data_IF_182033570714
#
_entry.id   IF_182033570714
#
_cell.length_a   1.000
_cell.length_b   1.000
_cell.length_c   1.000
_cell.angle_alpha   90.00
_cell.angle_beta   90.00
_cell.angle_gamma   90.00
#
_symmetry.space_group_name_H-M   'P 1'
#
loop_
_entity.id
_entity.type
_entity.pdbx_description
1 polymer ?
#
# COMPACT_ATOMS: atom_id res chain seq x y z
N UNK A 1 6.14 17.42 23.31
CA UNK A 1 7.24 17.17 21.97
C UNK A 1 6.81 15.68 21.29
N UNK A 2 7.92 15.03 22.13
CA UNK A 2 8.22 13.57 21.97
C UNK A 2 6.40 12.67 21.97
N UNK A 3 5.05 13.00 22.70
CA UNK A 3 4.19 12.30 22.46
C UNK A 3 3.75 13.01 20.75
N UNK A 4 3.90 13.99 20.43
CA UNK A 4 3.49 14.18 18.93
C UNK A 4 4.07 13.71 18.19
N UNK A 5 5.32 13.49 18.11
CA UNK A 5 6.21 12.43 16.76
C UNK A 5 5.35 10.92 16.86
N UNK A 6 5.20 10.29 18.44
CA UNK A 6 5.10 9.41 18.47
C UNK A 6 3.56 9.01 17.73
N UNK A 7 2.80 9.69 18.60
CA UNK A 7 1.45 9.88 17.86
C UNK A 7 1.38 9.81 16.21
N UNK A 8 1.97 10.59 15.48
CA UNK A 8 2.06 11.31 14.33
C UNK A 8 2.56 9.55 13.93
N UNK A 9 3.70 8.86 14.06
CA UNK A 9 4.04 7.29 13.47
C UNK A 9 2.99 6.54 13.80
N UNK A 10 2.41 6.14 14.58
CA UNK A 10 1.48 5.31 15.32
C UNK A 10 0.81 5.64 14.14
N UNK A 11 -0.05 6.85 13.05
CA UNK A 11 -1.25 7.54 13.42
C UNK A 11 -0.42 6.91 11.39
N UNK A 12 0.48 7.25 11.27
CA UNK A 12 1.07 6.11 9.62
C UNK A 12 0.98 4.86 9.78
N UNK A 13 1.48 4.17 10.72
CA UNK A 13 1.50 3.50 11.19
C UNK A 13 -0.10 2.08 10.81
N UNK A 14 -1.20 2.96 11.76
CA UNK A 14 -2.22 2.56 11.48
C UNK A 14 -3.13 2.64 10.12
N UNK A 15 -2.42 3.52 9.43
CA UNK A 15 -2.95 3.87 8.28
C UNK A 15 -2.19 3.01 6.88
N UNK A 16 -1.12 2.44 6.84
CA UNK A 16 -0.46 1.21 6.41
C UNK A 16 -1.01 0.08 6.74
N UNK A 17 -1.01 -0.29 7.84
CA UNK A 17 -2.05 -1.63 8.81
C UNK A 17 -3.32 -1.70 7.64
N UNK A 18 -4.35 -0.63 7.21
CA UNK A 18 -5.37 -0.58 6.73
C UNK A 18 -5.19 -0.46 4.96
N UNK A 19 -4.20 0.18 4.87
CA UNK A 19 -3.41 -0.51 3.06
C UNK A 19 -3.10 -2.00 3.32
N UNK A 20 -2.71 -2.75 4.32
CA UNK A 20 -2.20 -4.13 4.01
C UNK A 20 -3.85 -4.75 3.71
N UNK A 21 -4.69 -4.22 4.69
CA UNK A 21 -5.81 -5.27 4.65
C UNK A 21 -6.81 -5.05 3.22
N UNK A 22 -6.63 -3.67 2.57
CA UNK A 22 -7.11 -3.79 1.18
C UNK A 22 -6.18 -4.61 0.29
N UNK A 23 -5.04 -4.58 0.28
CA UNK A 23 -3.71 -5.23 -0.51
C UNK A 23 -3.92 -6.84 -0.40
N UNK A 24 -4.41 -7.34 1.08
CA UNK A 24 -5.23 -8.65 1.09
C UNK A 24 -6.45 -9.07 0.52
N UNK A 25 -7.55 -8.03 0.65
CA UNK A 25 -8.74 -7.89 -0.56
C UNK A 25 -8.58 -8.21 -1.84
N UNK A 26 -8.14 -7.19 -2.42
CA UNK A 26 -7.42 -7.28 -3.38
C UNK A 26 -7.08 -8.74 -4.11
N UNK A 27 -5.88 -9.10 -3.48
CA UNK A 27 -5.24 -10.26 -3.48
C UNK A 27 -6.56 -11.32 -3.73
N UNK A 28 -7.23 -11.47 -2.84
CA UNK A 28 -8.46 -12.55 -2.73
C UNK A 28 -9.17 -11.96 -3.99
N UNK A 29 -9.60 -10.79 -4.16
CA UNK A 29 -10.49 -10.91 -5.54
C UNK A 29 -9.86 -11.06 -7.01
N UNK A 30 -9.11 -10.67 -7.56
CA UNK A 30 -8.08 -10.98 -8.71
C UNK A 30 -8.02 -12.17 -8.32
N UNK A 31 -7.29 -13.33 -7.17
CA UNK A 31 -7.59 -14.78 -7.54
C UNK A 31 -9.02 -15.23 -8.33
N UNK A 32 -10.39 -14.36 -7.41
CA UNK A 32 -11.41 -14.86 -7.82
C UNK A 32 -12.14 -14.44 -9.09
N UNK A 33 -11.13 -13.71 -10.11
CA UNK A 33 -11.31 -12.85 -11.06
C UNK A 33 -10.77 -13.94 -12.37
N UNK A 34 -9.48 -14.34 -11.89
CA UNK A 34 -8.98 -15.52 -12.37
C UNK A 34 -9.58 -16.50 -12.96
N UNK A 35 -10.03 -16.87 -12.08
CA UNK A 35 -11.37 -18.29 -11.73
C UNK A 35 -12.44 -18.25 -12.64
N UNK A 36 -13.02 -16.90 -12.82
CA UNK A 36 -13.98 -16.41 -13.75
C UNK A 36 -13.72 -16.19 -14.87
N UNK A 37 -11.95 -16.00 -15.28
CA UNK A 37 -12.06 -15.77 -16.74
C UNK A 37 -12.15 -13.91 -16.86
N UNK A 38 -12.33 -13.33 -15.93
CA UNK A 38 -12.75 -11.86 -15.63
C UNK A 38 -11.43 -10.85 -15.94
N UNK A 39 -12.04 -9.86 -16.11
CA UNK A 39 -10.34 -8.68 -15.17
C UNK A 39 -10.57 -8.08 -14.45
N UNK A 40 -9.94 -7.51 -13.41
CA UNK A 40 -9.81 -6.67 -12.38
C UNK A 40 -10.58 -5.49 -13.04
N UNK A 41 -11.52 -4.58 -12.45
CA UNK A 41 -11.89 -2.87 -12.60
C UNK A 41 -11.18 -2.43 -12.53
N UNK A 42 -10.88 -1.58 -13.69
CA UNK A 42 -9.68 -0.64 -14.26
C UNK A 42 -9.67 0.93 -12.81
N UNK A 43 -10.57 0.76 -12.21
CA UNK A 43 -10.79 1.82 -10.86
C UNK A 43 -9.94 1.29 -9.88
N UNK A 44 -9.90 -0.34 -9.64
CA UNK A 44 -9.27 -1.02 -8.79
C UNK A 44 -7.77 -1.26 -8.83
N UNK A 45 -7.44 -0.99 -10.12
CA UNK A 45 -5.87 -1.18 -10.36
C UNK A 45 -5.28 0.13 -10.23
N UNK A 46 -5.89 1.54 -10.52
CA UNK A 46 -5.35 2.90 -10.72
C UNK A 46 -5.84 3.14 -8.79
N UNK A 47 -6.50 3.00 -7.88
CA UNK A 47 -6.95 3.54 -6.91
C UNK A 47 -5.84 3.10 -6.03
N UNK A 48 -5.46 1.29 -6.19
CA UNK A 48 -4.15 0.64 -5.60
C UNK A 48 -2.81 1.23 -5.92
N UNK A 49 -2.93 1.77 -7.46
CA UNK A 49 -1.16 2.32 -7.36
C UNK A 49 -0.90 3.32 -6.70
N UNK A 50 -2.59 4.09 -6.74
CA UNK A 50 -2.30 5.64 -5.42
C UNK A 50 -1.78 5.31 -3.79
N UNK A 51 -2.10 4.35 -3.65
CA UNK A 51 -2.60 3.82 -2.24
C UNK A 51 -0.73 3.38 -2.21
N UNK A 52 -0.50 2.63 -3.11
CA UNK A 52 0.67 2.05 -2.90
C UNK A 52 1.80 3.19 -3.07
N UNK A 53 1.65 4.19 -3.69
CA UNK A 53 2.78 5.63 -3.56
C UNK A 53 2.44 6.35 -2.66
N UNK A 54 1.38 6.47 -2.07
CA UNK A 54 1.29 6.98 -0.60
C UNK A 54 2.21 6.24 0.46
N UNK A 55 1.57 5.02 0.47
CA UNK A 55 2.59 4.04 1.14
C UNK A 55 3.93 3.78 1.18
N UNK A 56 4.72 4.30 0.10
CA UNK A 56 6.14 4.38 -0.28
C UNK A 56 6.41 5.60 0.58
N UNK A 57 5.85 7.13 0.15
CA UNK A 57 6.20 8.45 0.94
C UNK A 57 6.22 8.38 2.15
N UNK A 58 5.83 7.60 2.74
CA UNK A 58 5.25 7.33 4.56
C UNK A 58 6.58 6.19 4.96
N UNK A 59 6.96 5.65 4.02
CA UNK A 59 8.01 4.68 4.86
C UNK A 59 9.11 5.52 4.18
N UNK A 60 9.37 5.99 3.83
CA UNK A 60 10.42 7.08 3.28
C UNK A 60 10.69 8.12 4.44
N UNK A 61 9.80 8.78 4.52
CA UNK A 61 9.42 10.16 6.02
C UNK A 61 10.35 9.22 7.03
N UNK A 62 10.04 8.02 7.02
CA UNK A 62 10.82 7.82 8.36
C UNK A 62 12.29 6.47 8.30
N UNK A 63 12.23 6.72 7.38
CA UNK A 63 13.48 5.72 6.68
C UNK A 63 14.11 5.58 4.86
N UNK A 64 14.65 6.82 4.68
CA UNK A 64 14.98 7.53 3.52
C UNK A 64 16.40 6.42 3.19
N UNK A 65 15.82 6.76 1.51
CA UNK A 65 17.05 5.92 0.94
C UNK A 65 17.63 4.29 0.79
N UNK A 66 15.94 3.57 1.31
CA UNK A 66 16.32 2.43 1.07
C UNK A 66 15.95 2.00 -0.16
N UNK A 67 15.85 0.35 0.00
CA UNK A 67 15.91 -0.23 -1.11
C UNK A 67 14.59 -0.42 -1.35
N UNK A 68 13.49 -0.37 -0.36
CA UNK A 68 12.09 -0.76 -0.45
C UNK A 68 11.60 -0.02 -1.74
N UNK A 69 11.41 1.06 -2.07
CA UNK A 69 11.13 2.03 -3.11
C UNK A 69 11.60 1.21 -4.38
N UNK A 70 12.95 1.52 -4.56
CA UNK A 70 13.07 0.50 -5.48
C UNK A 70 12.69 -0.72 -5.95
N UNK A 71 11.98 -1.65 -5.09
CA UNK A 71 11.78 -3.04 -5.02
C UNK A 71 10.09 -2.83 -5.56
N UNK A 72 9.75 -2.06 -4.51
CA UNK A 72 8.14 -1.87 -4.83
C UNK A 72 7.41 -1.55 -6.47
N UNK A 73 8.55 -0.44 -6.98
CA UNK A 73 7.98 0.24 -8.14
C UNK A 73 8.42 -0.89 -9.17
N UNK A 74 9.28 -2.02 -8.30
CA UNK A 74 8.93 -3.21 -9.76
C UNK A 74 8.79 -4.23 -9.95
N UNK A 75 7.15 -4.06 -8.85
CA UNK A 75 6.00 -4.87 -9.05
C UNK A 75 4.88 -4.29 -9.49
N UNK A 76 5.32 -3.65 -10.66
CA UNK A 76 4.15 -3.33 -11.21
C UNK A 76 3.55 -4.18 -12.51
#
# INVERSE_FOLDING_TARGET
MQDKETNEMLADLLWLNAVIATELIQITENTSQILRKSAPPESCIVEHHELRKTALAIAEKYRPGTMLGQHILKHQ
#
